data_IF_145166004535
#
_entry.id   IF_145166004535
#
_cell.length_a   1.000
_cell.length_b   1.000
_cell.length_c   1.000
_cell.angle_alpha   90.00
_cell.angle_beta   90.00
_cell.angle_gamma   90.00
#
_symmetry.space_group_name_H-M   'P 1'
#
loop_
_entity.id
_entity.type
_entity.pdbx_description
1 polymer ?
#
# COMPACT_ATOMS: atom_id res chain seq x y z
N UNK A 1 18.33 -30.99 0.16
CA UNK A 1 17.64 -32.66 -0.34
C UNK A 1 16.05 -32.46 -0.67
N UNK A 2 15.44 -32.70 -1.67
CA UNK A 2 14.44 -32.33 -1.55
C UNK A 2 13.42 -32.10 -0.62
N UNK A 3 12.07 -31.04 -1.19
CA UNK A 3 11.39 -30.49 0.43
C UNK A 3 10.42 -31.67 -0.20
N UNK A 4 9.80 -32.31 1.23
CA UNK A 4 8.59 -33.18 1.08
C UNK A 4 7.90 -32.47 0.96
N UNK A 5 5.95 -33.50 0.89
CA UNK A 5 5.10 -32.66 0.73
C UNK A 5 4.42 -31.80 1.75
N UNK A 6 4.73 -32.54 3.15
CA UNK A 6 4.36 -32.03 4.13
C UNK A 6 5.29 -30.60 4.06
N UNK A 7 6.46 -30.24 4.57
CA UNK A 7 7.25 -29.35 4.27
C UNK A 7 6.79 -27.99 3.52
N UNK A 8 6.29 -28.69 1.81
CA UNK A 8 5.79 -27.66 0.78
C UNK A 8 4.32 -27.01 1.51
N UNK A 9 3.55 -28.04 2.11
CA UNK A 9 2.30 -27.35 2.71
C UNK A 9 2.57 -26.48 3.51
N UNK A 10 3.11 -26.36 4.79
CA UNK A 10 3.60 -26.06 5.59
C UNK A 10 4.62 -24.52 5.05
N UNK A 11 4.99 -24.51 4.09
CA UNK A 11 5.45 -23.10 3.37
C UNK A 11 4.56 -22.31 3.13
N UNK A 12 3.65 -23.13 2.57
CA UNK A 12 2.76 -22.40 1.16
C UNK A 12 1.81 -21.97 2.35
N UNK A 13 0.95 -22.43 3.43
CA UNK A 13 0.24 -21.83 4.78
C UNK A 13 0.82 -20.97 5.48
N UNK A 14 2.17 -21.20 5.36
CA UNK A 14 2.62 -19.58 5.76
C UNK A 14 2.56 -18.00 4.92
N UNK A 15 3.06 -18.58 3.61
CA UNK A 15 2.60 -18.17 2.80
C UNK A 15 1.17 -17.25 2.56
N UNK A 16 0.40 -18.12 2.76
CA UNK A 16 -0.96 -17.51 2.55
C UNK A 16 -1.25 -16.70 4.06
N UNK A 17 -0.78 -17.02 5.02
CA UNK A 17 -0.71 -16.34 5.71
C UNK A 17 -0.12 -14.61 5.67
N UNK A 18 1.06 -14.32 5.29
CA UNK A 18 1.38 -13.30 4.66
C UNK A 18 0.48 -12.30 3.50
N UNK A 19 0.12 -13.32 2.61
CA UNK A 19 -0.44 -12.72 2.34
C UNK A 19 -2.17 -11.93 2.56
N UNK A 20 -2.58 -12.67 3.24
CA UNK A 20 -3.60 -12.38 3.95
C UNK A 20 -3.47 -11.08 4.99
N UNK A 21 -2.01 -11.14 5.59
CA UNK A 21 -1.81 -10.01 5.89
C UNK A 21 -1.11 -9.03 5.88
N UNK A 22 -1.03 -9.16 4.55
CA UNK A 22 -0.70 -7.74 3.85
C UNK A 22 -1.73 -7.15 2.79
N UNK A 23 -2.89 -7.53 2.60
CA UNK A 23 -4.35 -7.14 2.44
C UNK A 23 -4.32 -6.08 3.72
N UNK A 24 -4.59 -6.87 4.89
CA UNK A 24 -4.66 -5.96 6.09
C UNK A 24 -4.50 -4.80 6.71
N UNK A 25 -2.88 -5.28 5.91
CA UNK A 25 -1.98 -4.04 6.26
C UNK A 25 -2.26 -2.98 4.97
N UNK A 26 -2.37 -3.39 3.78
CA UNK A 26 -2.52 -2.25 3.29
C UNK A 26 -3.89 -1.36 3.29
N UNK A 27 -5.69 -2.11 3.92
CA UNK A 27 -6.57 -2.13 4.07
C UNK A 27 -6.35 -1.30 5.61
N UNK A 28 -5.35 -1.39 6.40
CA UNK A 28 -5.35 -0.23 7.46
C UNK A 28 -4.62 1.00 7.20
N UNK A 29 -3.62 0.82 6.34
CA UNK A 29 -2.55 1.91 6.00
C UNK A 29 -3.56 3.25 4.78
N UNK A 30 -4.57 2.60 4.43
CA UNK A 30 -5.12 3.53 3.52
C UNK A 30 -6.46 4.40 4.45
N UNK A 31 -7.15 3.30 5.74
CA UNK A 31 -7.95 4.30 6.33
C UNK A 31 -6.95 4.64 7.22
N UNK A 32 -5.34 4.39 7.64
CA UNK A 32 -5.04 5.65 8.41
C UNK A 32 -4.73 6.71 8.04
N UNK A 33 -4.85 6.57 6.58
CA UNK A 33 -4.08 7.94 5.85
C UNK A 33 -5.27 9.25 6.02
N UNK A 34 -6.54 8.56 5.75
CA UNK A 34 -7.91 9.38 5.84
C UNK A 34 -8.09 9.99 7.36
N UNK A 35 -7.63 9.29 8.34
CA UNK A 35 -7.60 9.65 9.51
C UNK A 35 -6.36 10.65 9.79
N UNK A 36 -5.28 10.96 8.94
CA UNK A 36 -3.84 11.89 8.74
C UNK A 36 -4.62 12.84 8.30
N UNK A 37 -5.45 12.86 6.87
CA UNK A 37 -6.01 13.87 6.65
C UNK A 37 -7.22 14.51 7.26
N UNK A 38 -8.12 14.14 8.09
CA UNK A 38 -8.97 14.31 9.07
C UNK A 38 -8.23 15.24 9.84
N UNK A 39 -7.46 14.81 10.67
CA UNK A 39 -6.44 15.63 11.75
C UNK A 39 -5.69 16.39 11.35
N UNK A 40 -5.34 17.19 10.43
CA UNK A 40 -4.87 17.94 9.46
C UNK A 40 -5.95 19.19 8.98
N UNK A 41 -6.89 18.58 8.53
CA UNK A 41 -8.16 19.50 8.33
C UNK A 41 -8.22 20.63 9.28
N UNK A 42 -8.52 19.73 10.67
CA UNK A 42 -8.66 19.59 12.00
C UNK A 42 -8.08 21.25 12.53
N UNK A 43 -6.46 20.28 12.38
CA UNK A 43 -5.47 21.64 12.71
C UNK A 43 -5.69 22.67 12.31
N UNK A 44 -5.64 22.91 10.56
CA UNK A 44 -5.82 23.98 10.10
C UNK A 44 -6.97 24.97 10.30
N UNK A 45 -8.04 24.23 11.02
CA UNK A 45 -9.20 25.07 10.99
C UNK A 45 -8.40 25.42 12.28
N UNK A 46 -8.20 25.16 13.56
CA UNK A 46 -7.62 25.63 14.23
C UNK A 46 -6.96 26.93 14.29
N UNK A 47 -6.11 26.28 13.04
CA UNK A 47 -4.90 27.86 12.91
C UNK A 47 -5.60 28.92 12.07
N UNK A 48 -6.90 28.69 11.05
CA UNK A 48 -7.27 29.73 10.61
C UNK A 48 -8.06 30.53 11.88
N UNK A 49 -8.26 29.78 12.90
CA UNK A 49 -9.42 31.10 13.84
C UNK A 49 -8.57 31.01 14.61
N UNK A 50 -7.55 30.70 15.13
CA UNK A 50 -6.30 31.80 15.49
C UNK A 50 -5.93 32.95 15.26
N UNK A 51 -6.06 32.99 13.68
CA UNK A 51 -5.26 34.39 12.85
C UNK A 51 -6.51 35.18 12.63
N UNK A 52 -7.14 34.47 12.47
CA UNK A 52 -9.08 35.45 12.12
C UNK A 52 -9.72 35.67 13.65
N UNK A 53 -8.73 36.45 14.73
CA UNK A 53 -9.77 37.03 16.29
C UNK A 53 -11.37 37.82 15.51
N UNK A 54 -12.07 37.23 15.19
CA UNK A 54 -13.69 37.85 15.15
C UNK A 54 -13.51 39.28 14.73
N UNK A 55 -13.57 40.03 13.37
CA UNK A 55 -14.16 40.42 12.92
C UNK A 55 -15.73 40.55 12.14
N UNK A 56 -16.41 40.46 13.16
CA UNK A 56 -17.71 40.31 12.49
C UNK A 56 -18.73 41.66 12.28
N UNK A 57 -18.10 41.76 10.84
CA UNK A 57 -18.59 43.04 10.15
C UNK A 57 -19.53 42.75 8.84
N UNK A 58 -20.60 42.87 9.00
CA UNK A 58 -21.16 42.46 7.92
C UNK A 58 -21.11 43.03 6.68
N UNK A 59 -21.21 42.57 5.28
CA UNK A 59 -21.79 43.49 4.35
C UNK A 59 -22.13 42.24 3.45
N UNK A 60 -23.63 42.14 3.15
CA UNK A 60 -24.12 42.26 1.56
C UNK A 60 -22.98 42.69 0.64
N UNK A 61 -23.39 42.03 -0.59
CA UNK A 61 -24.25 42.25 -1.47
C UNK A 61 -23.93 41.63 -3.13
N UNK A 62 -24.63 40.91 -3.35
CA UNK A 62 -24.50 40.48 -4.69
C UNK A 62 -23.64 40.87 -5.98
N UNK A 63 -23.18 39.05 -6.70
CA UNK A 63 -22.32 39.52 -8.01
C UNK A 63 -23.82 38.22 -8.71
N UNK A 64 -24.02 39.02 -9.56
CA UNK A 64 -25.30 38.69 -10.95
C UNK A 64 -24.89 37.13 -11.39
N UNK A 65 -25.53 36.33 -12.19
CA UNK A 65 -25.27 35.39 -12.77
C UNK A 65 -25.44 36.01 -14.39
N UNK A 66 -24.90 35.31 -15.48
CA UNK A 66 -25.23 35.24 -16.72
C UNK A 66 -24.28 34.32 -17.39
N UNK A 67 -24.39 33.65 -18.76
CA UNK A 67 -23.62 32.83 -19.28
C UNK A 67 -23.21 32.96 -20.75
N UNK A 68 -22.00 32.29 -20.88
CA UNK A 68 -21.59 32.19 -22.21
C UNK A 68 -21.13 30.69 -22.57
N UNK A 69 -21.69 30.50 -23.76
CA UNK A 69 -22.30 29.15 -24.50
C UNK A 69 -20.65 29.03 -25.52
N UNK A 70 -20.02 27.69 -26.12
CA UNK A 70 -19.53 26.75 -26.95
C UNK A 70 -18.50 26.20 -26.85
N UNK A 71 -18.87 24.60 -26.86
CA UNK A 71 -19.11 24.23 -27.88
C UNK A 71 -17.57 23.51 -28.53
N UNK A 72 -17.43 22.38 -29.01
CA UNK A 72 -16.93 21.29 -29.66
C UNK A 72 -15.25 21.05 -29.07
N UNK A 73 -14.50 20.05 -29.20
CA UNK A 73 -14.65 19.04 -30.51
C UNK A 73 -13.90 18.00 -29.75
N UNK A 74 -14.76 17.11 -30.27
CA UNK A 74 -13.90 15.10 -30.25
C UNK A 74 -12.88 14.73 -31.13
N UNK A 75 -12.09 14.45 -31.07
CA UNK A 75 -11.07 13.25 -31.83
C UNK A 75 -10.53 12.72 -31.68
N UNK A 76 -10.89 11.26 -32.17
CA UNK A 76 -11.04 9.94 -32.52
C UNK A 76 -9.21 9.93 -33.16
N UNK A 77 -8.46 8.67 -33.05
CA UNK A 77 -7.25 8.18 -33.94
C UNK A 77 -7.05 7.13 -33.21
N UNK A 78 -7.48 6.10 -33.20
CA UNK A 78 -6.53 4.84 -34.50
C UNK A 78 -6.07 3.69 -34.00
N UNK A 79 -6.31 2.92 -33.69
CA UNK A 79 -5.94 1.07 -33.88
C UNK A 79 -4.39 1.47 -34.99
N UNK A 80 -3.62 0.31 -35.05
CA UNK A 80 -3.47 -0.99 -35.19
C UNK A 80 -3.01 -1.75 -34.35
N UNK A 81 -3.56 -3.00 -34.25
CA UNK A 81 -2.87 -4.33 -34.61
C UNK A 81 -1.86 -5.15 -34.77
N UNK A 82 -1.06 -5.83 -34.15
CA UNK A 82 -0.05 -6.56 -34.57
C UNK A 82 -0.34 -8.24 -33.68
N UNK A 83 -0.19 -9.30 -34.79
CA UNK A 83 -0.11 -10.58 -34.14
C UNK A 83 0.96 -11.21 -33.78
N UNK A 84 1.79 -12.08 -33.30
CA UNK A 84 3.18 -12.39 -32.72
C UNK A 84 4.12 -13.16 -33.47
N UNK A 85 5.46 -13.25 -33.72
CA UNK A 85 6.15 -13.81 -33.46
C UNK A 85 6.27 -14.62 -32.45
N UNK A 86 6.30 -16.19 -32.35
CA UNK A 86 6.51 -17.25 -31.76
C UNK A 86 8.30 -16.76 -32.04
N UNK A 87 9.04 -16.89 -30.82
CA UNK A 87 10.20 -17.45 -30.61
C UNK A 87 11.11 -16.69 -29.65
N UNK A 88 10.48 -16.72 -27.97
CA UNK A 88 11.63 -16.19 -26.41
C UNK A 88 12.45 -17.08 -26.67
N UNK A 89 13.91 -16.62 -27.45
CA UNK A 89 15.30 -16.43 -26.79
C UNK A 89 14.70 -15.60 -25.61
N UNK A 90 15.25 -16.18 -24.42
CA UNK A 90 15.76 -15.15 -23.31
C UNK A 90 16.57 -14.45 -23.78
N UNK A 91 15.90 -13.17 -23.88
CA UNK A 91 17.09 -12.35 -23.28
C UNK A 91 17.43 -11.83 -21.93
N UNK A 92 18.56 -12.28 -21.79
CA UNK A 92 19.23 -11.74 -20.45
C UNK A 92 19.43 -11.05 -20.24
N UNK A 93 18.09 -9.88 -19.94
CA UNK A 93 18.82 -8.82 -18.81
C UNK A 93 19.86 -9.15 -17.95
N UNK A 94 20.89 -8.47 -18.11
CA UNK A 94 22.02 -8.42 -17.50
C UNK A 94 21.84 -7.81 -16.03
N UNK A 95 21.98 -8.81 -15.06
CA UNK A 95 21.82 -8.12 -13.75
C UNK A 95 23.24 -7.70 -13.70
N UNK A 96 23.86 -6.25 -13.67
CA UNK A 96 24.91 -5.68 -13.31
C UNK A 96 25.61 -6.76 -12.02
N UNK A 97 27.09 -7.23 -12.69
CA UNK A 97 27.59 -7.94 -12.59
C UNK A 97 28.47 -7.88 -10.95
N UNK A 98 28.02 -6.89 -10.54
CA UNK A 98 28.50 -6.40 -8.85
C UNK A 98 27.90 -6.71 -7.54
N UNK A 99 26.72 -7.42 -7.69
CA UNK A 99 25.88 -7.93 -6.62
C UNK A 99 26.23 -9.10 -5.96
N UNK A 100 26.23 -9.88 -5.10
CA UNK A 100 26.53 -10.93 -4.08
C UNK A 100 25.44 -12.02 -4.28
N UNK A 101 24.30 -11.65 -5.34
CA UNK A 101 23.27 -12.66 -5.72
C UNK A 101 23.57 -14.14 -5.12
N UNK A 102 22.60 -14.72 -3.73
CA UNK A 102 22.51 -16.03 -4.05
C UNK A 102 22.29 -16.69 -5.12
N UNK A 103 23.14 -17.67 -5.80
CA UNK A 103 22.54 -18.53 -7.19
C UNK A 103 20.91 -19.48 -6.94
N UNK A 104 20.59 -19.58 -5.71
CA UNK A 104 19.29 -20.25 -5.31
C UNK A 104 18.09 -18.97 -5.94
N UNK A 105 18.24 -17.64 -5.29
CA UNK A 105 17.75 -16.56 -5.66
C UNK A 105 17.40 -16.17 -7.20
N UNK A 106 19.00 -16.25 -8.12
CA UNK A 106 18.66 -16.13 -9.19
C UNK A 106 17.78 -17.06 -10.04
N UNK A 107 18.05 -17.98 -9.51
CA UNK A 107 17.21 -19.38 -10.56
C UNK A 107 15.75 -19.49 -9.85
N UNK A 108 15.21 -19.09 -8.22
CA UNK A 108 14.29 -18.75 -8.55
C UNK A 108 13.17 -17.53 -8.76
N UNK A 109 14.01 -16.48 -8.98
CA UNK A 109 13.82 -14.96 -10.01
C UNK A 109 13.55 -15.84 -11.51
N UNK A 110 14.00 -16.40 -11.91
CA UNK A 110 14.34 -16.61 -13.35
C UNK A 110 13.04 -17.49 -13.91
N UNK A 111 12.80 -18.89 -12.50
CA UNK A 111 11.43 -19.41 -12.60
C UNK A 111 10.40 -18.82 -12.41
N UNK A 112 9.97 -17.54 -11.43
CA UNK A 112 8.97 -16.59 -11.58
C UNK A 112 8.95 -16.03 -13.04
N UNK A 113 10.00 -15.53 -13.11
CA UNK A 113 9.82 -14.34 -14.32
C UNK A 113 9.28 -15.65 -15.63
N UNK A 114 9.89 -16.77 -15.98
CA UNK A 114 9.05 -17.85 -16.84
C UNK A 114 7.37 -18.10 -16.75
N UNK A 115 6.94 -17.79 -15.14
CA UNK A 115 5.70 -18.39 -15.10
C UNK A 115 4.64 -16.91 -14.92
N UNK A 116 5.62 -15.85 -14.85
CA UNK A 116 4.57 -14.67 -14.69
C UNK A 116 4.64 -13.29 -16.04
N UNK A 117 5.27 -14.26 -16.67
CA UNK A 117 6.04 -12.84 -17.87
C UNK A 117 4.74 -12.31 -18.97
N UNK A 118 4.35 -11.30 -19.29
CA UNK A 118 2.87 -11.20 -19.56
C UNK A 118 2.95 -11.86 -20.93
N UNK A 119 3.05 -12.15 -21.99
CA UNK A 119 3.26 -12.88 -23.33
C UNK A 119 2.84 -14.09 -22.80
N UNK A 120 3.23 -14.76 -21.15
CA UNK A 120 2.89 -16.21 -21.22
C UNK A 120 1.32 -16.17 -20.68
N UNK A 121 0.91 -15.12 -20.06
CA UNK A 121 -0.44 -15.02 -19.31
C UNK A 121 -1.55 -14.89 -19.98
N UNK A 122 -0.94 -14.23 -21.55
CA UNK A 122 -2.06 -14.05 -22.48
C UNK A 122 -2.90 -15.31 -23.14
N UNK A 123 -1.96 -16.10 -22.73
CA UNK A 123 -2.31 -17.92 -23.12
C UNK A 123 -2.91 -19.11 -22.45
N UNK A 124 -2.75 -18.37 -21.36
CA UNK A 124 -3.53 -19.19 -19.86
C UNK A 124 -5.24 -18.97 -20.09
N UNK A 125 -5.19 -19.90 -19.42
CA UNK A 125 -7.01 -19.79 -18.54
C UNK A 125 -7.01 -19.15 -17.35
N UNK A 126 -6.65 -18.11 -16.79
CA UNK A 126 -6.70 -17.61 -15.62
C UNK A 126 -7.52 -16.36 -15.93
N UNK A 127 -7.94 -16.31 -14.42
CA UNK A 127 -9.11 -15.34 -14.10
C UNK A 127 -8.14 -13.63 -14.40
N UNK A 128 -9.12 -12.73 -14.72
CA UNK A 128 -8.36 -11.28 -14.77
C UNK A 128 -7.52 -10.83 -13.10
N UNK A 129 -7.95 -11.37 -12.72
CA UNK A 129 -7.64 -11.16 -11.29
C UNK A 129 -6.41 -11.55 -10.87
N UNK A 130 -5.82 -13.08 -11.38
CA UNK A 130 -4.64 -13.90 -11.35
C UNK A 130 -3.56 -13.23 -12.30
N UNK A 131 -3.96 -12.97 -13.16
CA UNK A 131 -2.98 -12.01 -14.58
C UNK A 131 -2.48 -10.79 -14.12
N UNK A 132 -3.31 -10.32 -13.56
CA UNK A 132 -2.88 -8.65 -12.65
C UNK A 132 -1.84 -9.19 -11.47
N UNK A 133 -2.58 -10.31 -10.52
CA UNK A 133 -1.52 -10.33 -9.42
C UNK A 133 -0.29 -10.99 -10.19
N UNK A 134 -0.02 -12.20 -11.11
CA UNK A 134 1.09 -11.87 -11.67
C UNK A 134 2.18 -11.57 -12.43
N UNK A 135 1.43 -10.33 -13.11
CA UNK A 135 2.47 -9.30 -13.78
C UNK A 135 2.98 -8.40 -12.13
N UNK A 136 2.40 -8.35 -11.16
CA UNK A 136 2.74 -7.66 -10.01
C UNK A 136 3.58 -8.40 -9.63
N UNK A 137 3.50 -9.69 -9.42
CA UNK A 137 4.76 -10.74 -9.13
C UNK A 137 6.09 -10.91 -10.09
N UNK A 138 5.64 -10.31 -11.26
CA UNK A 138 6.74 -10.18 -11.97
C UNK A 138 7.73 -9.06 -12.14
N UNK A 139 7.02 -7.96 -11.70
CA UNK A 139 7.52 -6.76 -11.37
C UNK A 139 8.39 -6.64 -10.02
N UNK A 140 7.60 -7.02 -9.01
CA UNK A 140 8.36 -7.00 -7.81
C UNK A 140 9.39 -7.97 -7.46
N UNK A 141 8.71 -9.45 -8.03
CA UNK A 141 10.20 -10.57 -8.03
C UNK A 141 11.88 -9.54 -8.48
N UNK A 142 11.56 -8.72 -9.62
CA UNK A 142 12.53 -8.12 -10.12
C UNK A 142 13.21 -6.83 -8.97
N UNK A 143 12.63 -6.31 -8.46
CA UNK A 143 12.86 -5.10 -7.11
C UNK A 143 13.30 -5.81 -6.02
N UNK A 144 12.89 -7.16 -5.35
CA UNK A 144 13.00 -7.49 -4.70
C UNK A 144 14.57 -8.48 -4.76
N UNK A 145 15.00 -8.70 -5.77
CA UNK A 145 16.24 -9.46 -6.27
C UNK A 145 17.29 -7.99 -6.16
N UNK A 146 16.90 -7.32 -6.55
CA UNK A 146 17.71 -5.85 -7.00
C UNK A 146 18.03 -5.51 -5.45
N UNK A 147 16.94 -5.50 -4.61
CA UNK A 147 16.76 -5.21 -3.21
C UNK A 147 17.64 -5.81 -2.35
N UNK A 148 17.91 -6.78 -2.76
CA UNK A 148 17.87 -8.67 -1.81
C UNK A 148 17.17 -8.56 -1.01
N UNK A 149 15.90 -8.28 -1.46
CA UNK A 149 14.71 -8.91 -0.07
C UNK A 149 14.31 -10.61 -0.62
N UNK A 150 15.61 -11.53 -0.09
CA UNK A 150 15.52 -12.64 -0.44
C UNK A 150 14.00 -13.46 0.46
N UNK A 151 13.31 -12.68 1.44
CA UNK A 151 12.16 -13.44 2.24
C UNK A 151 11.15 -12.99 1.46
N UNK A 152 10.42 -11.81 0.34
CA UNK A 152 9.66 -11.76 -0.49
C UNK A 152 10.12 -12.34 -1.69
N UNK A 153 10.92 -12.49 -2.37
CA UNK A 153 11.37 -13.10 -3.54
C UNK A 153 10.96 -14.77 -3.33
N UNK A 154 11.45 -15.70 -2.02
CA UNK A 154 10.74 -16.89 -1.64
C UNK A 154 9.08 -16.53 -1.42
N UNK A 155 8.86 -15.97 -0.54
CA UNK A 155 6.98 -15.80 -0.85
C UNK A 155 6.07 -15.93 -1.78
N UNK A 156 6.77 -14.69 -3.31
CA UNK A 156 6.41 -15.47 -4.09
C UNK A 156 6.43 -16.21 -5.36
N UNK A 157 7.89 -17.09 -4.66
CA UNK A 157 7.85 -18.10 -5.40
C UNK A 157 7.05 -19.46 -5.06
N UNK A 158 7.28 -19.53 -3.23
CA UNK A 158 5.91 -20.43 -2.75
C UNK A 158 4.73 -20.32 -3.42
N UNK A 159 4.52 -18.70 -3.97
CA UNK A 159 3.04 -18.73 -4.23
C UNK A 159 2.87 -19.51 -5.61
N UNK A 160 3.71 -19.00 -6.29
CA UNK A 160 3.72 -19.63 -7.51
C UNK A 160 3.56 -21.40 -7.61
N UNK A 161 4.25 -22.09 -6.33
CA UNK A 161 4.17 -23.39 -6.79
C UNK A 161 5.66 -23.67 -7.14
N UNK A 162 7.20 -22.57 -6.55
CA UNK A 162 7.92 -22.89 -7.07
C UNK A 162 9.00 -23.23 -5.68
N UNK A 163 9.86 -24.22 -5.78
CA UNK A 163 10.00 -24.63 -4.49
C UNK A 163 11.96 -24.37 -4.29
N UNK A 164 12.59 -24.38 -3.68
CA UNK A 164 14.02 -23.80 -3.28
C UNK A 164 14.10 -24.80 -2.83
N UNK A 165 14.77 -26.30 -3.35
CA UNK A 165 15.56 -27.07 -2.66
C UNK A 165 16.96 -26.78 -1.92
N UNK A 166 17.25 -26.10 -2.67
CA UNK A 166 18.96 -25.76 -2.17
C UNK A 166 18.81 -25.39 -0.61
N UNK A 167 17.61 -24.66 -0.17
CA UNK A 167 17.79 -24.27 0.83
C UNK A 167 16.90 -25.04 2.05
N UNK A 168 17.36 -25.39 2.86
CA UNK A 168 16.82 -26.36 4.01
C UNK A 168 15.44 -25.52 4.53
N UNK A 169 14.28 -26.26 4.84
CA UNK A 169 13.09 -26.63 5.18
C UNK A 169 12.91 -25.21 6.46
N UNK A 170 13.78 -25.41 7.56
CA UNK A 170 13.54 -24.82 8.60
C UNK A 170 14.42 -22.93 8.59
N UNK A 171 14.94 -22.69 7.28
CA UNK A 171 15.48 -21.55 6.75
C UNK A 171 14.69 -20.83 5.87
N UNK A 172 14.42 -21.68 5.15
CA UNK A 172 13.01 -21.27 4.28
C UNK A 172 11.93 -20.71 5.45
N UNK A 173 11.31 -21.36 6.16
CA UNK A 173 10.24 -21.25 7.06
C UNK A 173 10.71 -20.32 8.11
N UNK A 174 12.01 -19.80 8.24
CA UNK A 174 12.62 -19.16 9.14
C UNK A 174 12.32 -17.47 8.15
N UNK A 175 12.84 -17.69 7.02
CA UNK A 175 12.70 -16.56 6.26
C UNK A 175 11.65 -15.72 5.94
N UNK A 176 10.36 -16.59 5.79
CA UNK A 176 8.74 -16.55 5.68
C UNK A 176 7.96 -15.76 6.75
N UNK A 177 8.39 -16.74 8.24
CA UNK A 177 8.40 -16.33 9.40
C UNK A 177 8.56 -14.51 9.74
N UNK A 178 9.95 -14.00 9.07
CA UNK A 178 10.46 -12.70 9.23
C UNK A 178 9.28 -12.01 8.40
N UNK A 179 9.11 -12.69 7.16
CA UNK A 179 8.14 -11.38 6.27
C UNK A 179 6.56 -11.28 6.84
N UNK A 180 6.16 -12.73 7.65
CA UNK A 180 4.89 -12.44 8.36
C UNK A 180 5.29 -11.36 9.59
N UNK A 181 6.01 -11.65 10.69
CA UNK A 181 6.62 -11.07 11.51
C UNK A 181 6.50 -9.11 11.07
N UNK A 182 7.45 -8.80 10.45
CA UNK A 182 7.29 -7.72 9.90
C UNK A 182 6.31 -6.70 9.48
N UNK A 183 5.23 -7.88 8.86
CA UNK A 183 3.77 -6.88 8.33
C UNK A 183 3.00 -7.01 9.60
N UNK A 184 3.26 -7.92 10.86
CA UNK A 184 2.76 -8.13 11.87
C UNK A 184 2.99 -6.35 12.92
N UNK A 185 4.25 -6.50 12.70
CA UNK A 185 4.71 -4.73 13.38
C UNK A 185 4.22 -3.90 12.64
N UNK A 186 4.36 -3.76 11.37
CA UNK A 186 3.76 -3.14 10.51
C UNK A 186 2.27 -2.26 11.21
N UNK A 187 1.20 -3.68 11.10
CA UNK A 187 0.22 -3.23 11.48
C UNK A 187 -0.17 -3.22 12.86
N UNK A 188 0.45 -3.34 13.77
CA UNK A 188 0.40 -3.39 15.36
C UNK A 188 0.65 -1.38 15.39
N UNK A 189 2.02 -1.30 14.74
CA UNK A 189 2.37 0.48 14.51
C UNK A 189 1.09 1.21 13.55
N UNK A 190 0.32 0.67 12.87
CA UNK A 190 -0.71 1.48 12.48
C UNK A 190 -1.57 1.12 13.64
N UNK A 191 -1.78 0.54 14.08
CA UNK A 191 -3.27 0.48 15.34
C UNK A 191 -2.89 1.57 16.80
N UNK A 192 -1.31 1.09 17.14
CA UNK A 192 -0.88 1.98 17.85
C UNK A 192 -1.00 3.72 17.40
N UNK A 193 -0.98 4.34 16.40
CA UNK A 193 -0.63 5.29 15.88
C UNK A 193 -1.85 6.31 16.69
N UNK A 194 -1.37 7.85 16.57
CA UNK A 194 -2.45 8.55 16.78
C UNK A 194 -3.59 8.81 16.26
N UNK A 195 -3.27 8.63 14.66
CA UNK A 195 -4.06 8.90 13.47
C UNK A 195 -5.29 7.98 14.02
N UNK A 196 -4.99 6.10 14.10
CA UNK A 196 -5.60 4.99 14.50
C UNK A 196 -6.44 5.73 15.53
N UNK A 197 -5.66 5.74 16.94
CA UNK A 197 -6.04 6.46 17.87
C UNK A 197 -7.27 7.30 17.71
N UNK A 198 -7.06 8.13 17.25
CA UNK A 198 -8.10 9.39 16.59
C UNK A 198 -9.78 8.87 15.72
N UNK A 199 -9.32 8.07 14.39
CA UNK A 199 -10.16 7.50 13.93
C UNK A 199 -11.23 6.31 14.70
N UNK A 200 -10.55 5.71 15.75
CA UNK A 200 -11.52 4.96 16.60
C UNK A 200 -11.88 5.48 17.73
N UNK A 201 -11.76 6.87 18.53
CA UNK A 201 -12.36 7.55 19.25
C UNK A 201 -13.69 8.29 18.86
N UNK A 202 -14.17 7.84 18.38
CA UNK A 202 -15.61 8.67 17.67
C UNK A 202 -16.62 8.78 18.88
N UNK A 203 -16.25 7.88 19.68
CA UNK A 203 -17.45 8.41 20.98
C UNK A 203 -16.63 8.59 22.14
N UNK A 204 -15.67 8.66 22.12
CA UNK A 204 -14.47 9.58 23.26
C UNK A 204 -14.33 10.73 22.65
N UNK A 205 -14.84 11.59 23.17
CA UNK A 205 -14.44 12.90 23.35
C UNK A 205 -13.09 13.20 23.76
N UNK A 206 -13.25 13.04 25.10
CA UNK A 206 -12.06 13.31 25.67
C UNK A 206 -10.47 12.76 25.32
N UNK A 207 -10.71 11.68 24.54
CA UNK A 207 -9.28 11.51 23.94
C UNK A 207 -9.45 12.07 22.66
N UNK A 208 -10.27 12.40 21.93
CA UNK A 208 -10.12 13.66 20.70
C UNK A 208 -9.57 14.66 21.24
N UNK A 209 -9.95 14.91 22.51
CA UNK A 209 -9.62 16.43 22.68
C UNK A 209 -7.94 16.61 23.44
N UNK A 210 -7.81 15.13 23.81
CA UNK A 210 -6.35 15.17 24.10
C UNK A 210 -5.47 14.91 23.20
N UNK A 211 -5.37 13.99 22.15
CA UNK A 211 -5.16 14.17 21.01
C UNK A 211 -4.62 15.53 20.29
N UNK A 212 -5.69 16.37 20.00
CA UNK A 212 -5.53 17.44 19.49
C UNK A 212 -4.91 18.38 19.91
N UNK A 213 -4.54 18.27 21.35
CA UNK A 213 -4.11 18.99 22.30
C UNK A 213 -2.43 18.69 22.00
N UNK A 214 -1.93 17.18 21.73
CA UNK A 214 -0.84 16.93 21.54
C UNK A 214 -0.25 17.48 20.31
N UNK A 215 -1.45 17.55 18.99
CA UNK A 215 -1.02 17.64 17.70
C UNK A 215 -0.60 19.04 17.81
N UNK A 216 -1.27 19.98 18.51
CA UNK A 216 -1.17 21.16 18.67
C UNK A 216 0.09 21.50 18.77
N UNK A 217 0.48 20.82 20.46
CA UNK A 217 1.72 21.15 20.72
C UNK A 217 3.36 20.56 19.73
N UNK A 218 2.52 19.55 18.88
CA UNK A 218 3.62 18.56 18.13
C UNK A 218 3.90 19.69 16.97
N UNK A 219 2.98 20.30 16.42
CA UNK A 219 2.90 21.58 15.44
C UNK A 219 3.10 22.76 15.61
N UNK A 220 3.63 22.98 17.08
CA UNK A 220 3.77 24.54 17.45
C UNK A 220 2.39 25.11 17.29
N UNK A 221 1.03 24.65 17.15
CA UNK A 221 0.03 25.40 17.88
C UNK A 221 -0.15 25.84 19.09
N UNK A 222 -0.84 27.26 19.30
CA UNK A 222 -1.23 27.19 20.60
C UNK A 222 -2.28 26.58 21.18
N UNK A 223 -2.82 25.72 21.83
CA UNK A 223 -3.76 24.94 22.14
C UNK A 223 -4.69 25.79 22.80
N UNK A 224 -6.38 25.57 22.03
CA UNK A 224 -7.55 26.48 22.18
C UNK A 224 -8.24 25.60 23.63
N UNK A 225 -9.49 26.94 24.09
CA UNK A 225 -9.91 26.51 25.01
C UNK A 225 -10.96 24.81 25.06
N UNK A 226 -10.91 24.16 25.72
CA UNK A 226 -11.63 23.17 25.97
C UNK A 226 -13.10 23.11 25.19
N UNK A 227 -13.42 24.29 25.72
CA UNK A 227 -14.64 24.71 24.75
C UNK A 227 -14.87 25.01 23.37
N UNK A 228 -13.74 25.82 23.04
CA UNK A 228 -13.73 25.76 21.47
C UNK A 228 -13.40 24.58 20.89
N UNK A 229 -12.75 23.34 21.33
CA UNK A 229 -12.37 21.93 20.88
C UNK A 229 -13.59 21.53 20.31
N UNK A 230 -14.64 21.41 21.22
CA UNK A 230 -15.52 20.45 21.89
C UNK A 230 -16.55 21.19 20.66
N UNK A 231 -16.69 22.41 20.11
CA UNK A 231 -17.69 23.33 19.38
C UNK A 231 -16.94 23.18 17.80
N UNK A 232 -15.61 22.90 18.14
CA UNK A 232 -15.05 22.17 16.67
C UNK A 232 -15.17 20.84 16.26
N UNK A 233 -15.26 20.26 17.34
CA UNK A 233 -15.70 18.93 16.93
C UNK A 233 -17.13 18.25 16.65
N UNK A 234 -17.89 19.06 17.20
CA UNK A 234 -19.48 19.01 16.83
C UNK A 234 -19.51 19.70 15.55
N UNK A 235 -19.19 20.55 15.36
CA UNK A 235 -19.47 21.17 13.40
C UNK A 235 -18.10 20.09 12.98
N UNK A 236 -17.33 19.78 13.13
CA UNK A 236 -16.59 18.68 12.10
C UNK A 236 -17.46 17.26 12.09
N UNK A 237 -18.07 16.68 12.93
CA UNK A 237 -19.16 15.46 12.89
C UNK A 237 -20.06 15.93 12.54
N UNK A 238 -20.57 16.92 11.85
CA UNK A 238 -21.88 17.45 11.50
C UNK A 238 -21.98 17.29 10.14
N UNK A 239 -20.51 17.84 9.46
CA UNK A 239 -20.40 17.54 7.74
C UNK A 239 -20.35 16.66 6.97
#
# INVERSE_FOLDING_TARGET
MALTKRQKRRLLEISRMIESTNTTLFDLSEIQQDYIKELEEILELIRRNQLEPEEQTKVSTDFSLSPIVDNLNSKKTNEPTGEPPSDTNFETVEIDHDCNVPEWAKKLWKNIAMKCHPDRLNFQKLSAIEIDRRQTWFLDSRTMLQKEQWDKLLHIGVQLGIWVDEIPHAEQHQMLGQEYNTNSVKINNIQNSIAWQWGNAWNDLNLRIKILIVMCEKSKIKPVSRGEFISLLKKFDSE
#
